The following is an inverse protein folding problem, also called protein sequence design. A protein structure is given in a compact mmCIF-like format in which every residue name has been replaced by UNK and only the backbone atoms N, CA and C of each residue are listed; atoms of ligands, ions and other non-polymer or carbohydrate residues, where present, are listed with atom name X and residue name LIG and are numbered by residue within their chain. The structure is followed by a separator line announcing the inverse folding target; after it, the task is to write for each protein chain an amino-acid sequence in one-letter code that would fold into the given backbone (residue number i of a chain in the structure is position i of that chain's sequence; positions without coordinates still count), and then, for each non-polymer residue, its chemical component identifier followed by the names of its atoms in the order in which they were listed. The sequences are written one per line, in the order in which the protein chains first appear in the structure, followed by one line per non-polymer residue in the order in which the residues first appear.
data_IF_309319670799
#
_entry.id   IF_309319670799
#
_cell.length_a   1.000
_cell.length_b   1.000
_cell.length_c   1.000
_cell.angle_alpha   90.00
_cell.angle_beta   90.00
_cell.angle_gamma   90.00
#
_symmetry.space_group_name_H-M   'P 1'
#
loop_
_entity.id
_entity.type
_entity.pdbx_description
1 polymer ?
#
# COMPACT_ATOMS: atom_id res chain seq x y z
N UNK A 1 -16.98 -13.38 -37.70
CA UNK A 1 -16.86 -12.84 -36.51
C UNK A 1 -17.74 -13.74 -35.47
N UNK A 2 -18.52 -14.16 -35.08
CA UNK A 2 -19.20 -15.22 -34.39
C UNK A 2 -18.38 -16.62 -34.08
N UNK A 3 -17.53 -16.72 -34.67
CA UNK A 3 -16.22 -18.08 -34.10
C UNK A 3 -15.51 -17.72 -33.26
N UNK A 4 -14.62 -16.42 -33.12
CA UNK A 4 -13.90 -15.65 -32.47
C UNK A 4 -14.19 -15.35 -31.35
N UNK A 5 -16.14 -14.69 -31.33
CA UNK A 5 -16.63 -14.89 -29.89
C UNK A 5 -16.97 -16.02 -29.39
N UNK A 6 -17.02 -16.91 -29.63
CA UNK A 6 -17.61 -18.08 -28.80
C UNK A 6 -15.97 -18.98 -28.57
N UNK A 7 -15.17 -18.80 -29.38
CA UNK A 7 -14.10 -19.22 -28.50
C UNK A 7 -13.14 -17.75 -27.32
N UNK A 8 -13.55 -16.76 -27.62
CA UNK A 8 -13.21 -15.98 -26.60
C UNK A 8 -14.00 -16.38 -24.89
N UNK A 9 -15.29 -16.31 -25.13
CA UNK A 9 -16.57 -16.47 -23.98
C UNK A 9 -16.18 -18.43 -23.75
N UNK A 10 -15.56 -19.31 -24.42
CA UNK A 10 -15.12 -20.20 -24.17
C UNK A 10 -13.57 -19.80 -23.19
N UNK A 11 -12.69 -19.61 -23.38
CA UNK A 11 -11.44 -19.41 -22.51
C UNK A 11 -11.64 -18.20 -21.99
N UNK A 12 -12.65 -17.33 -21.54
CA UNK A 12 -12.84 -16.78 -20.46
C UNK A 12 -13.47 -17.42 -19.53
N UNK A 13 -14.15 -18.54 -19.62
CA UNK A 13 -15.21 -19.58 -18.78
C UNK A 13 -13.89 -20.63 -18.68
N UNK A 14 -13.05 -20.89 -18.84
CA UNK A 14 -12.06 -21.80 -18.36
C UNK A 14 -11.40 -21.41 -17.31
N UNK A 15 -10.77 -19.99 -17.77
CA UNK A 15 -9.67 -19.03 -17.01
C UNK A 15 -10.67 -18.57 -15.65
N UNK A 16 -11.58 -17.87 -15.88
CA UNK A 16 -12.22 -18.04 -14.35
C UNK A 16 -12.07 -18.07 -13.58
N UNK A 17 -12.37 -19.84 -13.08
CA UNK A 17 -11.43 -19.99 -11.66
C UNK A 17 -9.89 -19.70 -11.26
N UNK A 18 -9.14 -19.87 -12.21
CA UNK A 18 -7.57 -19.86 -12.26
C UNK A 18 -7.44 -18.06 -12.00
N UNK A 19 -7.85 -17.20 -12.59
CA UNK A 19 -8.18 -15.92 -12.28
C UNK A 19 -8.08 -15.39 -10.81
N UNK A 20 -9.32 -16.10 -10.60
CA UNK A 20 -9.94 -15.56 -9.33
C UNK A 20 -9.34 -16.09 -8.33
N UNK A 21 -8.79 -17.69 -8.01
CA UNK A 21 -7.51 -17.50 -7.15
C UNK A 21 -6.17 -16.68 -7.13
N UNK A 22 -5.91 -16.43 -8.35
CA UNK A 22 -4.53 -15.63 -8.70
C UNK A 22 -4.84 -13.92 -8.04
N UNK A 23 -5.95 -13.57 -8.38
CA UNK A 23 -6.18 -12.15 -7.67
C UNK A 23 -6.41 -12.18 -6.41
N UNK A 24 -7.14 -13.41 -5.68
CA UNK A 24 -7.22 -13.63 -4.08
C UNK A 24 -6.22 -14.04 -3.76
N UNK A 25 -4.88 -14.58 -4.29
CA UNK A 25 -3.70 -14.13 -3.89
C UNK A 25 -2.94 -13.33 -3.65
N UNK A 26 -2.97 -12.65 -4.72
CA UNK A 26 -2.48 -11.20 -4.69
C UNK A 26 -2.87 -10.50 -4.08
N UNK A 27 -4.15 -10.04 -3.75
CA UNK A 27 -5.12 -9.45 -2.73
C UNK A 27 -4.52 -10.28 -1.06
N UNK A 28 -4.17 -10.84 -0.56
CA UNK A 28 -3.54 -11.47 0.25
C UNK A 28 -2.20 -11.04 0.44
N UNK A 29 -1.36 -10.96 -0.44
CA UNK A 29 -0.26 -10.58 -0.64
C UNK A 29 0.66 -8.64 -0.31
N UNK A 30 -0.57 -8.24 -1.26
CA UNK A 30 -0.84 -7.26 -1.23
C UNK A 30 -1.14 -6.12 0.41
N UNK A 31 -2.26 -7.13 1.46
CA UNK A 31 -2.27 -6.60 2.23
C UNK A 31 -1.22 -6.94 3.43
N UNK A 32 -0.51 -8.38 3.30
CA UNK A 32 0.77 -8.65 3.97
C UNK A 32 1.75 -7.38 3.72
N UNK A 33 2.09 -6.66 2.32
CA UNK A 33 3.04 -5.70 1.68
C UNK A 33 2.36 -4.39 2.71
N UNK A 34 1.31 -4.13 2.42
CA UNK A 34 0.44 -3.30 3.04
C UNK A 34 1.26 -3.16 4.14
N UNK A 35 1.02 -3.63 5.05
CA UNK A 35 1.20 -4.36 6.74
C UNK A 35 2.81 -3.97 7.37
N UNK A 36 3.57 -4.57 6.08
CA UNK A 36 5.05 -4.58 6.02
C UNK A 36 5.52 -3.29 6.12
N UNK A 37 5.18 -2.60 5.14
CA UNK A 37 5.34 -1.07 4.95
C UNK A 37 5.30 -0.03 6.07
N UNK A 38 3.79 -0.19 6.52
CA UNK A 38 3.46 0.53 7.89
C UNK A 38 4.42 0.27 8.52
N UNK A 39 5.27 -0.84 8.99
CA UNK A 39 5.88 -1.51 10.21
C UNK A 39 6.93 -0.93 9.87
N UNK A 40 7.23 -0.88 8.53
CA UNK A 40 9.06 -0.40 7.88
C UNK A 40 9.08 1.21 7.93
N UNK A 41 7.95 1.98 7.92
CA UNK A 41 8.06 3.69 8.02
C UNK A 41 7.44 3.51 9.67
N UNK A 42 6.94 3.18 10.29
CA UNK A 42 7.10 3.11 12.11
C UNK A 42 8.53 3.23 12.65
N UNK A 43 9.07 2.02 12.25
CA UNK A 43 10.74 1.37 12.08
C UNK A 43 11.67 2.59 11.92
N UNK A 44 11.48 3.08 10.54
CA UNK A 44 12.79 4.23 9.92
C UNK A 44 12.26 5.49 11.13
N UNK A 45 11.17 5.87 11.91
CA UNK A 45 11.23 6.68 12.56
C UNK A 45 10.91 6.87 13.82
N UNK A 46 10.62 5.75 14.11
CA UNK A 46 10.57 5.42 15.68
C UNK A 46 12.08 5.15 16.29
N UNK A 47 13.15 4.41 15.59
CA UNK A 47 14.19 3.95 16.10
C UNK A 47 15.31 4.43 15.30
N UNK A 48 16.82 4.36 16.47
CA UNK A 48 18.09 4.40 15.56
C UNK A 48 18.66 3.84 14.77
N UNK A 49 19.05 4.00 13.50
CA UNK A 49 18.99 3.54 12.75
C UNK A 49 20.68 3.26 12.44
N UNK A 50 20.93 1.48 11.75
CA UNK A 50 22.41 1.68 11.31
C UNK A 50 22.23 1.72 10.08
N UNK A 51 23.85 1.74 9.15
CA UNK A 51 24.12 1.93 8.13
C UNK A 51 22.92 0.25 7.53
N UNK A 52 22.85 -0.66 7.90
CA UNK A 52 22.59 -1.91 7.44
C UNK A 52 21.00 -2.16 7.43
N UNK A 53 20.32 -1.02 8.66
CA UNK A 53 18.80 -1.14 8.42
C UNK A 53 18.22 -0.37 7.37
N UNK A 54 19.22 0.66 7.66
CA UNK A 54 18.89 1.54 6.08
C UNK A 54 19.19 1.20 4.61
N UNK A 55 19.66 0.06 4.48
CA UNK A 55 19.79 -1.23 3.30
C UNK A 55 18.66 -1.90 3.17
N UNK A 56 18.30 -2.73 4.59
CA UNK A 56 17.06 -3.61 4.30
C UNK A 56 16.13 -2.55 4.40
N UNK A 57 15.55 -1.34 4.62
CA UNK A 57 14.16 -0.82 4.69
C UNK A 57 14.52 -0.55 3.47
N UNK A 58 15.42 -0.17 2.39
CA UNK A 58 15.16 0.48 0.78
C UNK A 58 14.64 -0.79 -0.14
N UNK A 59 15.30 -2.45 0.34
CA UNK A 59 14.79 -3.30 -0.31
C UNK A 59 13.49 -3.62 -0.09
N UNK A 60 13.38 -3.39 1.33
CA UNK A 60 11.78 -3.76 1.82
C UNK A 60 10.60 -2.84 1.10
N UNK A 61 10.89 -1.52 0.90
CA UNK A 61 10.32 -0.58 -0.02
C UNK A 61 10.05 -0.85 -1.40
N UNK A 62 11.14 -0.99 -2.04
CA UNK A 62 11.57 -1.55 -3.62
C UNK A 62 10.36 -2.93 -3.73
N UNK A 63 10.43 -4.20 -2.88
CA UNK A 63 9.92 -5.24 -3.03
C UNK A 63 8.08 -4.94 -2.97
N UNK A 64 8.16 -3.67 -1.86
CA UNK A 64 6.56 -3.76 -1.94
C UNK A 64 5.79 -2.88 -2.75
N UNK A 65 6.79 -2.02 -3.60
CA UNK A 65 6.61 -0.99 -4.87
C UNK A 65 6.13 -2.41 -6.39
N UNK A 66 6.62 -2.94 -5.93
CA UNK A 66 7.16 -3.86 -7.17
C UNK A 66 5.71 -4.68 -6.73
N UNK A 67 5.38 -4.78 -6.00
CA UNK A 67 4.09 -5.75 -5.12
C UNK A 67 2.78 -4.73 -5.50
N UNK A 68 2.70 -3.81 -5.58
CA UNK A 68 1.50 -2.95 -5.92
C UNK A 68 1.81 -2.67 -7.11
N UNK A 69 2.48 -2.92 -7.86
CA UNK A 69 2.68 -2.16 -9.67
C UNK A 69 2.30 -4.00 -10.28
N UNK A 70 2.12 -4.86 -9.82
CA UNK A 70 1.69 -6.11 -10.37
C UNK A 70 0.72 -6.46 -9.83
N UNK A 71 0.16 -6.10 -8.71
CA UNK A 71 -1.30 -5.85 -8.28
C UNK A 71 -2.34 -4.98 -9.35
N UNK A 72 -1.74 -3.79 -9.34
CA UNK A 72 -2.55 -3.04 -9.99
C UNK A 72 -2.82 -3.58 -11.51
N UNK A 73 -1.18 -3.59 -12.10
CA UNK A 73 -1.38 -4.41 -13.45
C UNK A 73 -2.41 -5.71 -13.47
N UNK A 74 -2.64 -6.45 -12.93
CA UNK A 74 -3.41 -7.50 -12.55
C UNK A 74 -4.23 -6.88 -13.08
N UNK A 75 -5.32 -6.35 -11.97
CA UNK A 75 -6.42 -6.17 -12.14
C UNK A 75 -6.85 -5.25 -12.94
N UNK A 76 -6.22 -4.14 -13.43
CA UNK A 76 -6.42 -3.58 -14.85
C UNK A 76 -6.59 -4.71 -16.04
N UNK A 77 -5.57 -5.56 -16.11
CA UNK A 77 -5.62 -6.49 -17.47
C UNK A 77 -6.74 -7.31 -17.36
N UNK A 78 -7.77 -7.89 -15.64
CA UNK A 78 -8.24 -9.03 -15.69
C UNK A 78 -9.59 -8.26 -15.24
N UNK A 79 -9.93 -7.52 -14.61
CA UNK A 79 -10.93 -6.62 -14.19
C UNK A 79 -11.49 -5.65 -15.27
N UNK A 80 -11.33 -5.69 -16.41
CA UNK A 80 -12.05 -4.39 -17.48
C UNK A 80 -13.41 -4.34 -17.75
N UNK A 81 -13.72 -5.66 -16.54
CA UNK A 81 -15.69 -5.87 -17.17
C UNK A 81 -16.61 -5.58 -16.44
N UNK A 82 -16.23 -5.34 -14.90
CA UNK A 82 -17.02 -5.79 -13.33
C UNK A 82 -17.15 -4.74 -12.35
N UNK A 83 -16.51 -3.87 -12.33
CA UNK A 83 -16.86 -2.82 -10.46
C UNK A 83 -17.07 -1.38 -10.58
N UNK A 84 -18.02 -1.20 -9.31
CA UNK A 84 -18.93 -0.41 -9.73
C UNK A 84 -17.96 1.03 -9.35
N UNK A 85 -18.92 2.37 -10.34
CA UNK A 85 -18.32 3.39 -10.98
C UNK A 85 -17.60 4.16 -9.89
N UNK A 86 -17.82 4.17 -9.26
CA UNK A 86 -17.10 5.29 -7.61
C UNK A 86 -15.77 4.94 -7.45
N UNK A 87 -15.64 3.78 -6.67
CA UNK A 87 -14.44 3.76 -6.33
C UNK A 87 -13.47 3.11 -7.44
N UNK A 88 -13.87 3.43 -8.90
CA UNK A 88 -13.06 3.15 -10.12
C UNK A 88 -12.16 4.15 -10.51
N UNK A 89 -12.43 5.90 -10.12
CA UNK A 89 -11.75 7.08 -10.24
C UNK A 89 -10.46 6.99 -9.56
N UNK A 90 -10.61 6.45 -8.08
CA UNK A 90 -9.56 6.70 -7.41
C UNK A 90 -8.42 5.57 -7.14
N UNK A 91 -8.80 4.54 -7.57
CA UNK A 91 -8.02 3.37 -8.23
C UNK A 91 -7.46 4.06 -9.45
N UNK A 92 -7.97 3.99 -10.41
CA UNK A 92 -7.32 4.88 -11.41
C UNK A 92 -6.51 5.68 -11.44
N UNK A 93 -6.29 6.93 -10.89
CA UNK A 93 -5.53 7.89 -10.33
C UNK A 93 -4.38 7.53 -9.45
N UNK A 94 -4.64 6.71 -8.97
CA UNK A 94 -3.53 6.12 -8.28
C UNK A 94 -2.58 4.79 -8.85
N UNK A 95 -3.19 4.08 -9.69
CA UNK A 95 -2.81 3.47 -10.22
C UNK A 95 -1.76 4.46 -11.38
N UNK A 96 -2.35 5.16 -11.92
CA UNK A 96 -1.40 6.43 -12.77
C UNK A 96 -0.45 6.82 -12.06
N UNK A 97 -0.28 7.44 -10.59
CA UNK A 97 0.43 8.05 -10.17
C UNK A 97 1.77 6.73 -9.58
N UNK A 98 1.55 5.51 -9.22
CA UNK A 98 2.11 4.46 -9.44
C UNK A 98 2.31 4.38 -10.71
N UNK A 99 2.15 4.64 -11.43
CA UNK A 99 3.07 4.48 -12.92
C UNK A 99 3.90 5.29 -13.36
N UNK A 100 3.24 6.40 -12.67
CA UNK A 100 4.74 7.42 -12.84
C UNK A 100 5.77 7.64 -12.33
N UNK A 101 6.08 6.64 -10.80
CA UNK A 101 7.14 6.32 -10.68
C UNK A 101 8.04 5.40 -11.55
N UNK A 102 7.89 4.76 -12.29
CA UNK A 102 8.20 4.07 -13.36
C UNK A 102 9.56 5.07 -14.39
N UNK A 103 8.99 5.95 -14.42
CA UNK A 103 9.65 6.84 -15.30
C UNK A 103 10.92 7.03 -14.97
N UNK A 104 11.78 7.79 -13.90
CA UNK A 104 12.59 7.78 -14.07
C UNK A 104 13.63 6.26 -13.45
N UNK A 105 12.63 5.02 -13.42
CA UNK A 105 13.63 3.70 -13.54
C UNK A 105 14.03 3.47 -14.78
N UNK A 106 12.88 3.88 -16.18
CA UNK A 106 13.18 3.39 -17.38
C UNK A 106 13.96 4.02 -18.19
N UNK A 107 13.75 5.18 -18.07
CA UNK A 107 14.37 6.50 -18.55
C UNK A 107 15.82 6.57 -18.15
N UNK A 108 16.87 6.60 -19.03
CA UNK A 108 17.93 7.31 -18.17
C UNK A 108 17.76 8.43 -17.76
N UNK A 109 18.64 9.44 -16.64
CA UNK A 109 18.66 10.84 -16.54
C UNK A 109 19.26 11.63 -17.30
N UNK A 110 18.43 12.31 -18.13
CA UNK A 110 18.71 13.28 -18.95
C UNK A 110 19.95 14.01 -18.35
N UNK A 111 21.22 14.06 -18.65
CA UNK A 111 22.29 15.11 -18.92
C UNK A 111 22.48 16.58 -18.89
N UNK A 112 21.14 17.16 -19.15
CA UNK A 112 21.19 18.78 -19.12
C UNK A 112 19.82 19.04 -17.93
N UNK A 113 20.82 20.26 -17.37
CA UNK A 113 19.83 21.45 -16.83
C UNK A 113 19.02 21.79 -17.20
N UNK A 114 17.96 21.32 -16.64
CA UNK A 114 16.66 22.43 -16.85
C UNK A 114 15.09 22.02 -15.68
N UNK A 115 14.14 22.41 -15.67
CA UNK A 115 12.93 22.11 -15.31
C UNK A 115 12.37 20.91 -15.19
N UNK A 116 12.85 20.07 -16.66
CA UNK A 116 12.63 18.93 -16.39
C UNK A 116 12.84 17.76 -15.43
N UNK A 117 14.47 18.59 -14.75
CA UNK A 117 15.21 17.31 -13.89
C UNK A 117 14.89 17.62 -12.20
N UNK A 118 14.16 18.76 -12.38
CA UNK A 118 12.98 19.12 -10.79
C UNK A 118 12.74 17.96 -10.91
N UNK A 119 11.27 17.76 -12.00
CA UNK A 119 10.21 16.52 -11.64
C UNK A 119 10.98 15.27 -11.98
N UNK A 120 12.22 15.14 -12.41
CA UNK A 120 12.56 13.70 -12.27
C UNK A 120 13.23 13.56 -10.90
N UNK A 121 13.98 14.07 -10.30
CA UNK A 121 14.07 13.94 -9.24
C UNK A 121 13.43 13.84 -8.06
N UNK A 122 12.23 14.60 -8.08
CA UNK A 122 11.41 14.64 -7.06
C UNK A 122 10.22 13.46 -7.64
N UNK A 123 10.49 12.41 -8.28
CA UNK A 123 9.25 11.43 -9.01
C UNK A 123 10.23 9.98 -8.50
N UNK A 124 11.79 10.60 -8.33
CA UNK A 124 12.70 9.62 -7.92
C UNK A 124 12.87 9.61 -6.14
N UNK A 125 12.11 10.60 -5.42
CA UNK A 125 12.94 11.16 -4.57
C UNK A 125 11.69 10.10 -3.34
N UNK A 126 12.49 9.87 -1.92
CA UNK A 126 11.29 9.02 -1.10
C UNK A 126 10.48 9.93 -0.71
N UNK A 127 10.60 11.66 -0.48
CA UNK A 127 9.65 12.54 -0.67
C UNK A 127 8.39 11.92 -1.18
N UNK A 128 8.09 11.41 -2.45
CA UNK A 128 7.25 10.91 -3.40
C UNK A 128 6.75 9.42 -3.10
N UNK A 129 7.68 8.63 -3.28
CA UNK A 129 7.55 7.20 -3.21
C UNK A 129 6.46 6.59 -2.11
N UNK A 130 7.50 7.10 -0.52
CA UNK A 130 6.96 6.67 0.71
C UNK A 130 5.09 6.87 1.27
N UNK A 131 5.07 8.28 0.74
CA UNK A 131 3.28 8.83 0.86
C UNK A 131 2.47 8.05 -0.02
N UNK A 132 2.61 7.80 -1.52
CA UNK A 132 2.36 7.59 -2.16
C UNK A 132 1.48 5.89 -2.13
N UNK A 133 2.88 4.82 -1.90
CA UNK A 133 2.59 3.95 -1.31
C UNK A 133 1.83 3.42 -0.26
N UNK A 134 2.26 4.27 0.78
CA UNK A 134 1.43 4.54 2.16
C UNK A 134 -0.39 4.48 1.99
N UNK A 135 -0.59 6.03 1.20
CA UNK A 135 -2.04 5.85 0.67
C UNK A 135 -2.07 4.97 -0.16
N UNK A 136 -1.55 4.30 -0.35
CA UNK A 136 -2.21 2.88 -1.63
C UNK A 136 -2.33 1.52 -0.74
N UNK A 137 -1.49 1.48 0.56
CA UNK A 137 -1.53 0.58 1.88
C UNK A 137 -2.84 0.93 2.68
N UNK A 138 -3.01 2.38 2.92
CA UNK A 138 -4.14 2.53 3.51
C UNK A 138 -5.33 2.37 3.10
N UNK A 139 -5.38 2.55 1.29
CA UNK A 139 -7.01 1.90 0.73
C UNK A 139 -7.05 0.66 0.93
N UNK A 140 -5.95 -0.53 0.51
CA UNK A 140 -6.12 -1.22 0.47
C UNK A 140 -6.79 -1.98 1.49
N UNK A 141 -6.17 -1.97 2.84
CA UNK A 141 -6.29 -1.99 4.47
C UNK A 141 -7.69 -1.68 4.92
N UNK A 142 -8.16 -0.49 4.07
CA UNK A 142 -9.82 0.55 4.44
C UNK A 142 -10.52 -0.50 3.97
N UNK A 143 -9.95 -1.24 3.05
CA UNK A 143 -11.01 -1.74 1.71
C UNK A 143 -11.34 -3.15 1.99
N UNK A 144 -10.24 -3.73 2.75
CA UNK A 144 -10.00 -5.03 3.61
C UNK A 144 -10.64 -5.32 4.76
N UNK A 145 -11.23 -3.68 5.57
CA UNK A 145 -11.44 -3.80 7.04
C UNK A 145 -12.84 -3.59 6.41
N UNK A 146 -13.87 -2.77 5.38
CA UNK A 146 -15.07 -2.66 4.97
C UNK A 146 -15.67 -4.02 4.88
N UNK A 147 -15.02 -5.05 3.72
CA UNK A 147 -15.13 -6.02 3.26
C UNK A 147 -15.68 -6.99 4.74
N UNK A 148 -14.37 -7.01 5.47
CA UNK A 148 -14.55 -8.30 6.97
C UNK A 148 -15.63 -7.66 7.39
N UNK A 149 -15.72 -6.31 8.38
CA UNK A 149 -16.84 -5.38 8.94
C UNK A 149 -18.71 -5.40 8.02
N UNK A 150 -18.48 -5.54 6.97
CA UNK A 150 -19.56 -5.55 6.37
C UNK A 150 -20.72 -6.83 6.02
N UNK A 151 -19.91 -8.36 6.84
CA UNK A 151 -20.72 -8.94 7.41
C UNK A 151 -21.31 -9.18 8.74
N UNK A 152 -22.38 -8.73 8.85
CA UNK A 152 -23.09 -9.08 10.13
C UNK A 152 -22.40 -8.56 11.59
N UNK A 153 -22.00 -7.30 11.45
CA UNK A 153 -21.36 -7.24 12.55
C UNK A 153 -22.20 -5.81 13.52
N UNK A 154 -22.12 -5.96 15.01
CA UNK A 154 -23.06 -4.66 15.27
C UNK A 154 -22.48 -3.76 15.13
N UNK A 155 -23.17 -2.75 15.04
CA UNK A 155 -22.24 -1.62 14.97
C UNK A 155 -21.23 -0.64 16.35
N UNK A 156 -22.43 -0.47 17.54
CA UNK A 156 -20.98 -0.63 18.70
C UNK A 156 -20.64 -1.91 19.00
N UNK A 157 -19.73 -2.27 18.47
CA UNK A 157 -18.95 -3.47 18.48
C UNK A 157 -17.50 -3.02 17.60
N UNK A 158 -17.97 -2.54 16.75
CA UNK A 158 -17.19 -1.98 15.66
C UNK A 158 -16.54 -0.80 16.23
N UNK A 159 -17.18 0.29 16.80
CA UNK A 159 -17.15 1.55 17.34
C UNK A 159 -16.02 0.93 18.35
N UNK A 160 -16.57 0.40 19.77
CA UNK A 160 -16.07 -0.02 20.86
C UNK A 160 -14.45 -0.54 20.44
N UNK A 161 -14.53 -1.15 19.56
CA UNK A 161 -13.25 -2.01 18.65
C UNK A 161 -12.42 -1.23 18.32
N UNK A 162 -12.57 -0.42 17.67
CA UNK A 162 -12.26 0.67 16.63
C UNK A 162 -11.27 1.56 17.32
N UNK A 163 -11.94 2.09 18.66
CA UNK A 163 -11.38 3.29 19.22
C UNK A 163 -9.98 2.32 20.71
N UNK A 164 -10.39 0.88 20.65
CA UNK A 164 -9.29 0.60 21.16
C UNK A 164 -8.41 0.10 20.63
N UNK A 165 -8.40 -0.18 19.60
CA UNK A 165 -7.40 -0.26 18.45
C UNK A 165 -6.38 1.23 18.28
N UNK A 166 -6.96 1.94 17.85
CA UNK A 166 -6.23 3.30 17.85
C UNK A 166 -5.70 4.04 19.57
N UNK A 167 -6.03 3.24 20.25
CA UNK A 167 -5.51 3.67 21.95
C UNK A 167 -4.37 2.49 21.86
N UNK A 168 -4.68 1.06 21.18
CA UNK A 168 -3.33 0.68 22.04
C UNK A 168 -2.08 0.97 20.17
N UNK A 169 -2.49 1.49 19.01
CA UNK A 169 -1.54 2.08 18.30
C UNK A 169 -0.92 3.66 18.49
N UNK A 170 -1.42 3.92 19.53
CA UNK A 170 -1.08 5.60 20.31
C UNK A 170 -0.61 5.34 21.14
N UNK A 171 -0.58 4.10 22.20
CA UNK A 171 0.28 3.87 22.84
C UNK A 171 1.68 3.17 22.91
N UNK A 172 1.79 2.19 21.13
CA UNK A 172 2.76 1.48 20.93
C UNK A 172 3.51 2.61 20.40
N UNK A 173 3.02 3.97 19.42
CA UNK A 173 3.71 5.09 18.73
C UNK A 173 4.68 5.89 19.72
N UNK A 174 3.68 6.53 20.71
CA UNK A 174 4.70 6.76 22.57
C UNK A 174 5.67 5.95 22.61
N UNK A 175 5.59 4.42 22.90
CA UNK A 175 6.82 4.08 23.01
C UNK A 175 7.85 3.49 22.95
N UNK A 176 7.85 4.52 21.32
CA UNK A 176 9.22 4.73 20.31
C UNK A 176 10.39 4.99 21.16
N UNK A 177 11.46 4.69 21.16
CA UNK A 177 12.82 5.55 21.51
C UNK A 177 12.83 7.16 21.19
N UNK A 178 12.43 7.64 19.69
CA UNK A 178 12.89 8.52 19.15
C UNK A 178 11.42 9.87 19.26
N UNK A 179 9.93 9.03 20.23
CA UNK A 179 8.65 9.97 20.49
C UNK A 179 8.90 10.59 22.09
N UNK A 180 10.31 9.98 22.52
CA UNK A 180 10.36 10.40 24.07
C UNK A 180 11.72 11.49 23.81
N UNK A 181 11.42 12.11 24.78
CA UNK A 181 12.59 13.50 24.91
C UNK A 181 13.63 12.03 25.40
N UNK A 182 14.72 13.17 25.30
CA UNK A 182 16.22 12.34 25.61
C UNK A 182 16.39 12.69 27.22
N UNK A 183 16.44 10.90 27.96
CA UNK A 183 16.57 11.16 28.96
C UNK A 183 15.19 10.43 30.09
N UNK A 184 13.82 10.15 28.83
CA UNK A 184 12.41 10.22 29.73
C UNK A 184 12.63 8.88 29.26
N UNK A 185 12.03 8.22 30.07
CA UNK A 185 11.58 6.53 30.34
C UNK A 185 10.22 6.52 30.11
N UNK A 186 9.39 6.77 29.11
CA UNK A 186 7.86 6.38 29.19
C UNK A 186 7.60 4.92 29.64
N UNK A 187 6.75 4.71 30.81
CA UNK A 187 6.35 3.43 30.67
C UNK A 187 4.61 3.54 30.38
N UNK A 188 4.61 2.01 30.05
CA UNK A 188 3.52 1.25 29.33
C UNK A 188 2.55 1.82 29.84
N UNK A 189 1.87 2.45 30.95
CA UNK A 189 1.02 2.54 31.96
C UNK A 189 0.47 4.59 31.29
N UNK A 190 1.75 5.36 31.64
CA UNK A 190 1.92 6.46 31.57
C UNK A 190 1.29 6.83 29.99
N UNK A 191 1.83 5.78 28.55
CA UNK A 191 1.90 5.78 27.39
C UNK A 191 0.27 5.70 26.80
N UNK A 192 -0.11 5.10 28.19
CA UNK A 192 -1.73 4.64 27.37
C UNK A 192 -2.51 5.46 28.52
N UNK A 193 -2.26 6.50 29.22
CA UNK A 193 -2.97 7.68 29.84
C UNK A 193 -3.28 8.60 29.09
N UNK A 194 -1.91 8.79 28.61
CA UNK A 194 -1.57 10.14 27.39
C UNK A 194 -2.07 10.22 26.24
#
# INVERSE_FOLDING_TARGET
MKIYHKILLYQNKLLQPYVRILLRMMAVLTYMASLLLIVGVVYEHGFPLSATDISHLKILYKAVWIIFLIDVTLHIFLEYKGTKKNFRKLAWILSWLLYLTLVPVIFHRPDEEGAILYVWDFLGSKLYHIPLLLLFSFLNLSNGLVRLLGRRTNPSLILAVSFFVIILIGTGLLLLPRCTVEGVVLSWVDALFT
#
